data_IF_161535421739
#
_entry.id   IF_161535421739
#
_cell.length_a   1.000
_cell.length_b   1.000
_cell.length_c   1.000
_cell.angle_alpha   90.00
_cell.angle_beta   90.00
_cell.angle_gamma   90.00
#
_symmetry.space_group_name_H-M   'P 1'
#
loop_
_entity.id
_entity.type
_entity.pdbx_description
1 polymer ?
#
# COMPACT_ATOMS: atom_id res chain seq x y z
N UNK A 1 -4.97 -7.70 -17.84
CA UNK A 1 -4.29 -6.79 -17.13
C UNK A 1 -3.60 -6.86 -15.55
N UNK A 2 -2.37 -7.05 -15.53
CA UNK A 2 -1.54 -6.77 -14.28
C UNK A 2 -1.14 -5.61 -13.77
N UNK A 3 -1.48 -4.69 -12.32
CA UNK A 3 -0.78 -4.05 -11.86
C UNK A 3 0.15 -4.50 -10.73
N UNK A 4 1.23 -3.76 -10.85
CA UNK A 4 2.78 -3.77 -9.64
C UNK A 4 2.60 -3.02 -9.05
N UNK A 5 2.72 -3.21 -7.69
CA UNK A 5 2.86 -1.81 -6.56
C UNK A 5 4.24 -2.22 -5.91
N UNK A 6 5.08 -1.24 -6.74
CA UNK A 6 6.51 -1.18 -6.10
C UNK A 6 6.87 0.61 -5.80
N UNK A 7 6.61 0.85 -4.45
CA UNK A 7 7.36 1.91 -4.01
C UNK A 7 8.55 2.30 -3.77
N UNK A 8 8.92 3.36 -4.48
CA UNK A 8 10.24 3.99 -4.72
C UNK A 8 11.08 2.90 -5.96
N UNK A 9 11.09 1.92 -6.33
CA UNK A 9 11.56 1.33 -7.09
C UNK A 9 11.08 0.97 -8.27
N UNK A 10 9.79 1.40 -8.90
CA UNK A 10 9.31 1.50 -10.13
C UNK A 10 10.26 0.74 -11.30
N UNK A 11 11.27 1.17 -11.31
CA UNK A 11 12.19 1.00 -12.57
C UNK A 11 12.65 -0.70 -12.77
N UNK A 12 13.29 -1.13 -11.27
CA UNK A 12 13.75 -2.11 -11.01
C UNK A 12 12.70 -3.38 -11.02
N UNK A 13 11.45 -2.93 -10.81
CA UNK A 13 10.25 -3.96 -11.14
C UNK A 13 9.72 -3.90 -12.47
N UNK A 14 10.03 -2.91 -13.61
CA UNK A 14 10.01 -2.87 -15.09
C UNK A 14 10.80 -3.49 -15.24
N UNK A 15 12.05 -3.71 -15.17
CA UNK A 15 13.10 -4.38 -15.70
C UNK A 15 13.19 -5.82 -15.24
N UNK A 16 12.73 -6.53 -13.70
CA UNK A 16 12.29 -7.63 -13.87
C UNK A 16 10.86 -8.13 -14.57
N UNK A 17 9.87 -7.22 -15.12
CA UNK A 17 8.89 -7.78 -15.92
C UNK A 17 9.65 -7.93 -17.05
N UNK A 18 10.34 -6.99 -18.26
CA UNK A 18 10.90 -7.45 -18.91
C UNK A 18 11.66 -8.37 -18.92
N UNK A 19 12.33 -8.89 -18.38
CA UNK A 19 13.52 -10.19 -17.79
C UNK A 19 12.35 -11.38 -18.23
N UNK A 20 11.32 -11.58 -17.60
CA UNK A 20 10.29 -12.52 -17.20
C UNK A 20 9.54 -12.50 -18.96
N UNK A 21 9.26 -11.37 -19.20
CA UNK A 21 8.78 -11.68 -21.06
C UNK A 21 9.42 -12.74 -21.70
N UNK A 22 11.00 -12.51 -21.27
CA UNK A 22 11.56 -13.63 -22.06
C UNK A 22 11.11 -14.93 -22.23
N UNK A 23 10.72 -15.13 -20.99
CA UNK A 23 10.20 -16.50 -21.00
C UNK A 23 8.71 -16.90 -20.66
N UNK A 24 8.41 -15.53 -20.88
CA UNK A 24 6.50 -15.86 -20.79
C UNK A 24 6.31 -15.85 -21.92
N UNK A 25 6.92 -15.11 -23.08
CA UNK A 25 6.32 -15.03 -24.80
C UNK A 25 6.18 -16.31 -25.28
N UNK A 26 5.13 -16.89 -25.60
CA UNK A 26 4.84 -17.81 -26.36
C UNK A 26 4.25 -19.15 -25.13
N UNK A 27 4.61 -18.98 -24.35
CA UNK A 27 4.12 -19.87 -23.09
C UNK A 27 2.26 -20.00 -23.35
N UNK A 28 1.82 -21.32 -22.66
CA UNK A 28 0.76 -20.84 -22.25
C UNK A 28 0.44 -20.65 -20.97
N UNK A 29 -0.76 -19.46 -20.90
CA UNK A 29 -1.09 -18.33 -19.56
C UNK A 29 -1.79 -18.83 -18.59
N UNK A 30 -2.38 -20.24 -18.61
CA UNK A 30 -3.14 -21.29 -18.12
C UNK A 30 -2.40 -22.02 -16.44
N UNK A 31 -1.12 -22.38 -16.87
CA UNK A 31 -0.72 -23.28 -15.42
C UNK A 31 0.14 -22.25 -14.51
N UNK A 32 -0.80 -21.04 -14.26
CA UNK A 32 -0.39 -19.91 -13.39
C UNK A 32 0.28 -20.17 -12.17
N UNK A 33 0.24 -21.67 -11.47
CA UNK A 33 1.03 -21.73 -10.51
C UNK A 33 2.78 -22.52 -10.87
N UNK A 34 2.70 -22.89 -12.13
CA UNK A 34 3.95 -23.37 -13.01
C UNK A 34 4.77 -22.03 -13.10
N UNK A 35 4.40 -20.85 -13.34
CA UNK A 35 4.91 -19.70 -13.87
C UNK A 35 5.11 -19.03 -12.56
N UNK A 36 4.46 -18.94 -11.46
CA UNK A 36 4.88 -18.42 -10.53
C UNK A 36 6.20 -18.73 -10.44
N UNK A 37 6.04 -19.97 -9.87
CA UNK A 37 7.14 -21.07 -9.43
C UNK A 37 8.79 -20.70 -10.31
N UNK A 38 8.60 -20.53 -11.75
CA UNK A 38 9.65 -20.51 -12.80
C UNK A 38 10.17 -19.12 -12.15
N UNK A 39 9.61 -17.79 -12.14
CA UNK A 39 10.02 -16.55 -11.89
C UNK A 39 10.28 -17.02 -10.62
N UNK A 40 9.73 -17.20 -9.66
CA UNK A 40 10.12 -16.86 -8.41
C UNK A 40 11.53 -17.73 -8.31
N UNK A 41 11.95 -18.71 -9.15
CA UNK A 41 13.09 -19.64 -8.64
C UNK A 41 14.16 -19.22 -9.60
N UNK A 42 13.77 -18.26 -10.78
CA UNK A 42 14.64 -17.76 -11.99
C UNK A 42 15.58 -16.85 -11.51
N UNK A 43 14.86 -15.79 -10.53
CA UNK A 43 15.76 -14.76 -9.57
C UNK A 43 16.54 -15.25 -8.54
N UNK A 44 17.80 -15.82 -8.00
CA UNK A 44 18.39 -16.28 -7.02
C UNK A 44 18.11 -15.61 -5.76
N UNK A 45 18.29 -14.19 -6.10
CA UNK A 45 17.89 -13.24 -5.10
C UNK A 45 16.22 -12.90 -5.06
N UNK A 46 15.32 -12.73 -4.03
CA UNK A 46 13.83 -12.51 -3.77
C UNK A 46 14.05 -10.87 -3.19
N UNK A 47 13.17 -10.41 -3.30
CA UNK A 47 12.66 -8.83 -2.64
C UNK A 47 11.81 -8.15 -3.38
N UNK A 48 11.91 -6.99 -2.98
CA UNK A 48 10.40 -6.31 -2.90
C UNK A 48 10.25 -6.03 -4.61
N UNK A 49 11.00 -5.37 -5.42
CA UNK A 49 11.15 -4.83 -6.51
C UNK A 49 10.75 -6.38 -7.66
N UNK A 50 11.51 -7.99 -7.50
CA UNK A 50 11.10 -8.76 -7.66
C UNK A 50 9.80 -10.11 -8.05
N UNK A 51 9.48 -9.78 -6.82
CA UNK A 51 7.84 -9.60 -5.88
C UNK A 51 6.75 -9.16 -6.72
N UNK A 52 6.91 -8.10 -6.74
CA UNK A 52 5.98 -6.70 -7.40
C UNK A 52 5.85 -7.22 -9.08
N UNK A 53 7.05 -7.68 -9.47
CA UNK A 53 7.23 -7.86 -10.80
C UNK A 53 6.35 -9.37 -10.93
N UNK A 54 6.68 -10.24 -10.53
CA UNK A 54 5.88 -11.29 -10.49
C UNK A 54 4.53 -11.21 -10.29
N UNK A 55 4.13 -10.52 -8.85
CA UNK A 55 2.86 -10.17 -8.48
C UNK A 55 2.01 -9.53 -9.80
N UNK A 56 2.32 -8.68 -10.27
CA UNK A 56 1.86 -8.39 -11.86
C UNK A 56 1.37 -9.07 -12.92
N UNK A 57 2.16 -9.72 -13.21
CA UNK A 57 2.13 -10.78 -13.90
C UNK A 57 1.37 -11.89 -13.77
N UNK A 58 1.05 -11.69 -12.09
CA UNK A 58 0.16 -13.43 -11.63
C UNK A 58 -1.15 -12.98 -11.45
N UNK A 59 -1.07 -11.53 -11.28
CA UNK A 59 -2.49 -10.88 -11.67
C UNK A 59 -2.75 -10.80 -13.26
N UNK A 60 -2.00 -10.95 -14.28
CA UNK A 60 -2.58 -10.63 -15.56
C UNK A 60 -2.65 -12.24 -15.51
N UNK A 61 -2.20 -13.18 -15.50
CA UNK A 61 -2.57 -14.77 -16.12
C UNK A 61 -3.95 -15.01 -15.04
N UNK A 62 -4.36 -14.41 -13.90
CA UNK A 62 -5.65 -14.70 -13.28
C UNK A 62 -6.78 -14.16 -14.26
N UNK A 63 -6.03 -12.71 -14.70
CA UNK A 63 -7.48 -12.32 -15.70
C UNK A 63 -7.82 -12.33 -16.77
N UNK A 64 -6.69 -13.15 -17.24
CA UNK A 64 -6.80 -13.90 -18.78
C UNK A 64 -7.39 -15.32 -18.60
N UNK A 65 -7.21 -16.11 -17.55
CA UNK A 65 -8.03 -17.67 -17.26
C UNK A 65 -9.71 -16.86 -16.26
N UNK A 66 -9.83 -15.71 -16.34
CA UNK A 66 -10.97 -15.47 -15.69
C UNK A 66 -12.19 -15.10 -17.03
N UNK A 67 -11.34 -14.72 -18.15
CA UNK A 67 -11.74 -14.17 -19.22
C UNK A 67 -12.34 -15.12 -20.12
N UNK A 68 -11.42 -15.94 -19.85
CA UNK A 68 -11.47 -17.06 -21.17
C UNK A 68 -12.39 -17.84 -20.57
N UNK A 69 -12.65 -18.08 -19.22
CA UNK A 69 -13.40 -18.83 -18.44
C UNK A 69 -15.09 -18.29 -18.42
N UNK A 70 -15.13 -16.80 -18.88
CA UNK A 70 -16.11 -16.03 -18.58
C UNK A 70 -16.61 -15.43 -17.37
N UNK A 71 -15.61 -16.13 -16.01
CA UNK A 71 -16.06 -15.41 -14.90
C UNK A 71 -14.93 -14.40 -14.53
N UNK A 72 -15.17 -13.53 -13.38
CA UNK A 72 -14.58 -12.93 -12.24
C UNK A 72 -13.85 -13.86 -11.73
N UNK A 73 -12.54 -13.15 -11.74
CA UNK A 73 -11.08 -13.82 -10.82
C UNK A 73 -11.80 -14.31 -9.24
N UNK A 74 -12.32 -13.51 -9.06
CA UNK A 74 -12.80 -13.80 -7.41
C UNK A 74 -13.71 -15.30 -7.43
N UNK A 75 -14.52 -15.75 -8.60
CA UNK A 75 -15.27 -17.08 -8.55
C UNK A 75 -14.11 -18.38 -8.53
N UNK A 76 -12.80 -18.03 -9.12
CA UNK A 76 -11.95 -18.72 -9.59
C UNK A 76 -11.22 -19.14 -7.82
N UNK A 77 -11.21 -17.93 -7.17
CA UNK A 77 -10.54 -18.10 -5.55
C UNK A 77 -11.38 -18.39 -4.77
N UNK A 78 -12.76 -18.94 -5.01
CA UNK A 78 -13.76 -19.54 -3.68
C UNK A 78 -14.98 -18.39 -3.87
N UNK A 79 -15.33 -17.31 -4.56
CA UNK A 79 -16.39 -16.68 -4.80
C UNK A 79 -16.39 -15.64 -3.35
N UNK A 80 -17.48 -14.75 -3.76
CA UNK A 80 -17.60 -13.22 -2.87
C UNK A 80 -17.90 -13.74 -1.66
N UNK A 81 -17.05 -12.96 -0.54
CA UNK A 81 -17.46 -13.03 1.05
C UNK A 81 -18.15 -11.42 1.64
N UNK A 82 -17.78 -10.56 0.49
CA UNK A 82 -18.80 -9.43 0.57
C UNK A 82 -19.00 -8.84 -0.91
N UNK A 83 -19.95 -8.15 -1.13
CA UNK A 83 -20.43 -7.17 -2.04
C UNK A 83 -19.89 -5.51 -1.92
N UNK A 84 -18.98 -5.03 -1.09
CA UNK A 84 -18.42 -4.20 -0.91
C UNK A 84 -16.85 -4.18 0.08
N UNK A 85 -16.35 -3.43 -0.50
CA UNK A 85 -14.99 -3.45 0.41
C UNK A 85 -15.17 -1.47 0.86
N UNK A 86 -14.83 -1.75 2.47
CA UNK A 86 -14.72 -0.19 3.13
C UNK A 86 -13.26 -0.06 2.62
N UNK A 87 -13.21 1.61 2.16
CA UNK A 87 -12.22 1.99 2.14
C UNK A 87 -11.94 3.13 3.05
N UNK A 88 -10.55 3.55 3.63
CA UNK A 88 -10.43 4.65 4.32
C UNK A 88 -9.48 5.55 2.78
N UNK A 89 -10.49 7.10 3.53
CA UNK A 89 -9.67 8.21 2.67
C UNK A 89 -8.54 8.62 2.65
N UNK A 90 -7.55 9.04 1.60
CA UNK A 90 -6.35 9.67 1.68
C UNK A 90 -6.69 11.07 2.42
N UNK A 91 -5.33 11.10 3.42
CA UNK A 91 -5.30 12.82 3.75
C UNK A 91 -3.50 13.08 3.91
N UNK A 92 -3.42 13.53 2.69
CA UNK A 92 -2.05 14.01 2.71
C UNK A 92 -1.51 15.50 2.77
N UNK A 93 -1.72 16.01 3.70
CA UNK A 93 -0.90 17.15 4.38
C UNK A 93 0.30 17.64 4.98
N UNK A 94 0.77 18.85 4.83
CA UNK A 94 2.66 19.11 5.21
C UNK A 94 1.90 20.04 6.73
N UNK A 95 1.11 20.19 6.57
CA UNK A 95 0.68 20.84 8.48
C UNK A 95 -0.17 20.30 8.94
N UNK A 96 -0.98 20.71 10.11
CA UNK A 96 -1.79 19.94 11.20
C UNK A 96 -3.03 21.02 10.40
N UNK A 97 -3.49 22.10 10.26
CA UNK A 97 -4.64 22.62 9.85
C UNK A 97 -5.13 22.22 8.87
N UNK A 98 -4.00 22.44 7.20
CA UNK A 98 -4.40 22.36 6.32
C UNK A 98 -5.10 20.29 6.60
N UNK A 99 -4.24 19.28 7.19
CA UNK A 99 -5.15 18.02 7.62
C UNK A 99 -6.04 18.03 8.20
N UNK A 100 -6.28 18.73 9.31
CA UNK A 100 -7.63 18.81 10.08
C UNK A 100 -8.63 19.55 9.02
N UNK A 101 -8.38 20.25 8.20
CA UNK A 101 -9.72 20.83 7.14
C UNK A 101 -10.14 19.40 6.50
N UNK A 102 -8.75 18.51 5.98
CA UNK A 102 -8.93 17.91 5.07
C UNK A 102 -9.58 16.76 5.62
N UNK A 103 -9.50 16.04 6.75
CA UNK A 103 -9.96 15.41 7.68
C UNK A 103 -11.46 15.34 8.04
N UNK A 104 -11.54 16.30 8.39
CA UNK A 104 -13.01 17.24 8.23
C UNK A 104 -14.31 16.84 7.05
N UNK A 105 -13.29 17.62 5.98
CA UNK A 105 -13.83 17.77 4.48
C UNK A 105 -13.87 15.61 4.46
N UNK A 106 -13.47 15.01 4.40
CA UNK A 106 -13.50 13.15 4.88
C UNK A 106 -14.73 13.01 5.12
N UNK A 107 -14.40 13.22 6.54
CA UNK A 107 -15.96 12.98 7.68
C UNK A 107 -17.67 13.51 6.84
N UNK A 108 -17.28 14.79 6.59
CA UNK A 108 -18.49 15.35 5.54
C UNK A 108 -19.32 14.71 4.49
N UNK A 109 -17.67 13.89 4.41
CA UNK A 109 -18.28 13.05 2.84
C UNK A 109 -18.70 11.47 3.33
N UNK A 110 -18.85 11.50 4.66
CA UNK A 110 -19.14 10.32 5.09
C UNK A 110 -18.00 9.21 5.21
N UNK A 111 -16.70 9.50 4.85
CA UNK A 111 -16.05 8.46 5.16
C UNK A 111 -16.14 8.00 7.10
N UNK A 112 -16.08 6.55 6.87
CA UNK A 112 -15.82 6.11 8.27
C UNK A 112 -14.18 5.91 8.74
N UNK A 113 -13.57 5.92 7.90
CA UNK A 113 -11.79 5.60 7.71
C UNK A 113 -10.78 7.09 7.31
N UNK A 114 -10.50 7.41 7.48
CA UNK A 114 -9.11 8.05 7.15
C UNK A 114 -7.64 7.28 7.44
N UNK A 115 -7.02 7.87 6.11
CA UNK A 115 -5.55 6.98 6.60
C UNK A 115 -4.84 7.50 5.64
N UNK A 116 -3.04 6.78 5.48
CA UNK A 116 -2.00 7.17 5.64
C UNK A 116 -1.24 8.88 6.34
N UNK A 117 -1.46 8.63 7.43
CA UNK A 117 -1.43 9.95 7.97
C UNK A 117 -0.45 9.86 8.38
N UNK A 118 1.12 11.22 8.23
CA UNK A 118 2.26 10.60 9.10
C UNK A 118 1.69 11.99 10.19
N UNK A 119 1.96 11.18 10.90
CA UNK A 119 1.92 12.76 12.42
C UNK A 119 3.31 13.34 12.47
N UNK A 120 4.61 12.93 11.53
CA UNK A 120 5.66 14.14 11.91
C UNK A 120 5.90 15.09 10.66
N UNK A 121 4.98 16.14 10.52
CA UNK A 121 4.24 17.14 9.76
C UNK A 121 5.30 17.56 8.65
N UNK A 122 6.48 18.05 9.39
CA UNK A 122 7.63 19.05 9.67
C UNK A 122 8.71 18.06 9.06
N UNK A 123 9.10 17.00 8.82
CA UNK A 123 10.18 16.06 9.08
C UNK A 123 9.93 15.78 7.33
N UNK A 124 11.73 16.23 6.87
CA UNK A 124 11.52 16.01 5.17
C UNK A 124 12.61 14.83 5.33
N UNK A 125 12.18 14.15 4.13
CA UNK A 125 12.68 12.54 3.90
C UNK A 125 14.40 12.65 3.98
N UNK A 126 14.91 14.34 4.10
CA UNK A 126 16.27 13.86 4.04
C UNK A 126 16.80 14.77 5.81
N UNK A 127 15.89 14.93 6.66
CA UNK A 127 15.78 15.47 7.47
C UNK A 127 15.67 14.80 9.04
N UNK A 128 15.58 13.79 9.08
CA UNK A 128 14.73 12.65 9.96
C UNK A 128 15.69 13.27 11.68
N UNK A 129 16.50 13.82 12.00
CA UNK A 129 16.94 14.02 13.14
C UNK A 129 17.16 15.62 13.52
N UNK A 130 15.96 16.41 12.46
CA UNK A 130 16.74 17.32 13.20
C UNK A 130 15.78 18.02 14.90
N UNK A 131 15.02 17.56 15.41
CA UNK A 131 14.11 17.60 16.54
C UNK A 131 15.43 16.99 17.21
N UNK A 132 14.83 17.03 18.55
CA UNK A 132 15.53 15.94 19.69
C UNK A 132 14.38 14.69 19.65
N UNK A 133 14.18 13.56 20.00
CA UNK A 133 13.52 12.40 19.92
C UNK A 133 12.15 13.04 20.98
N UNK A 134 12.37 13.08 21.91
CA UNK A 134 11.39 13.50 22.81
C UNK A 134 10.27 14.37 22.11
N UNK A 135 11.21 15.51 21.58
CA UNK A 135 10.12 16.90 20.74
C UNK A 135 9.44 16.36 19.87
N UNK A 136 9.88 15.62 18.86
CA UNK A 136 9.42 14.50 18.00
C UNK A 136 8.21 13.88 18.63
N UNK A 137 8.26 13.04 19.46
CA UNK A 137 7.49 12.08 19.68
C UNK A 137 6.09 13.03 20.25
N UNK A 138 6.35 13.97 21.26
CA UNK A 138 5.36 14.60 21.59
C UNK A 138 4.62 15.56 21.02
N UNK A 139 4.85 16.32 19.55
CA UNK A 139 4.52 16.99 18.94
C UNK A 139 3.90 15.43 17.43
N UNK A 140 4.55 14.57 17.51
CA UNK A 140 3.59 13.92 17.21
C UNK A 140 2.08 13.68 17.60
N UNK A 141 2.28 12.71 18.85
CA UNK A 141 1.17 12.51 19.60
C UNK A 141 0.08 13.87 20.35
N UNK A 142 0.42 15.06 20.07
CA UNK A 142 -0.52 16.43 20.09
C UNK A 142 -0.98 16.26 18.78
N UNK A 143 -0.07 15.96 17.84
CA UNK A 143 -0.86 15.92 16.17
C UNK A 143 -2.15 14.85 16.23
N UNK A 144 -1.83 13.95 16.88
CA UNK A 144 -2.83 12.60 16.93
C UNK A 144 -3.69 12.98 17.63
N UNK A 145 -4.07 13.60 18.73
CA UNK A 145 -4.76 13.77 19.70
C UNK A 145 -5.77 15.23 19.11
N UNK A 146 -5.43 15.99 17.96
CA UNK A 146 -5.87 16.44 17.73
C UNK A 146 -6.83 16.41 16.33
N UNK A 147 -6.31 15.30 15.44
CA UNK A 147 -6.42 14.65 14.45
C UNK A 147 -8.24 13.79 15.30
N UNK A 148 -7.83 13.25 16.30
CA UNK A 148 -8.73 12.69 17.32
C UNK A 148 -10.10 13.44 17.18
N UNK A 149 -10.08 14.38 17.93
CA UNK A 149 -11.07 15.63 18.35
C UNK A 149 -11.73 16.21 17.39
N UNK A 150 -11.19 16.06 15.88
CA UNK A 150 -12.26 16.40 14.49
C UNK A 150 -12.52 14.86 14.09
N UNK A 151 -11.87 13.60 14.32
CA UNK A 151 -12.43 12.40 13.94
C UNK A 151 -13.51 12.05 14.38
N UNK A 152 -13.92 12.24 16.02
CA UNK A 152 -14.84 11.54 16.86
C UNK A 152 -14.29 10.65 17.22
N UNK A 153 -15.36 9.95 17.92
CA UNK A 153 -14.84 8.23 18.01
C UNK A 153 -15.38 7.33 17.14
N UNK A 154 -16.39 7.90 16.00
CA UNK A 154 -17.26 6.84 15.26
C UNK A 154 -15.84 6.98 13.70
N UNK A 155 -15.13 7.38 13.82
CA UNK A 155 -14.14 7.75 12.73
C UNK A 155 -12.73 6.95 12.80
N UNK A 156 -12.09 5.73 12.21
CA UNK A 156 -11.14 5.33 12.30
C UNK A 156 -9.83 5.88 11.73
N UNK A 157 -8.76 6.15 12.61
CA UNK A 157 -7.71 7.13 12.04
C UNK A 157 -6.55 5.65 11.82
N UNK A 158 -6.20 5.97 10.46
CA UNK A 158 -5.00 4.78 10.18
C UNK A 158 -3.70 5.55 10.15
N UNK A 159 -2.67 5.82 11.58
CA UNK A 159 -1.84 6.33 11.64
C UNK A 159 -0.50 5.65 11.10
N UNK A 160 0.37 6.48 10.45
CA UNK A 160 1.74 5.82 9.39
C UNK A 160 3.12 6.82 10.15
N UNK A 161 3.96 5.62 10.70
CA UNK A 161 4.73 6.15 10.96
C UNK A 161 5.86 5.85 10.36
N UNK A 162 5.84 4.78 8.88
CA UNK A 162 7.06 4.96 8.01
C UNK A 162 8.13 5.03 8.40
N UNK A 163 8.74 3.61 8.79
CA UNK A 163 9.92 3.33 9.80
C UNK A 163 11.10 4.64 10.50
N UNK A 164 10.11 5.82 10.82
CA UNK A 164 10.53 6.62 11.44
C UNK A 164 10.66 5.91 13.40
N UNK A 165 10.00 5.46 13.32
CA UNK A 165 10.23 4.75 15.11
C UNK A 165 11.01 3.26 15.20
N UNK A 166 11.88 3.25 16.37
CA UNK A 166 12.28 1.71 16.68
C UNK A 166 10.72 1.39 17.24
N UNK A 167 10.75 -0.02 17.61
CA UNK A 167 9.81 -0.66 18.13
C UNK A 167 9.72 0.17 19.57
N UNK A 168 10.66 -0.15 20.12
CA UNK A 168 10.62 0.65 21.88
C UNK A 168 9.96 2.39 21.75
N UNK A 169 10.07 2.79 20.49
CA UNK A 169 10.15 4.06 20.64
C UNK A 169 8.26 3.86 20.01
N UNK A 170 7.84 3.33 19.41
CA UNK A 170 6.37 3.22 19.17
C UNK A 170 5.28 2.37 19.91
N UNK A 171 5.95 2.20 20.40
CA UNK A 171 5.04 1.56 21.74
C UNK A 171 4.34 2.75 23.16
N UNK A 172 5.38 3.96 22.95
CA UNK A 172 4.89 4.74 23.95
C UNK A 172 4.06 5.84 23.58
#
# INVERSE_FOLDING_TARGET
>A
VGEGGSWGQIEAAVAAVAKFATYLEGEDPFPIEHHWNVMHRFSYFQGHAINAAISAIDIALWDIKGKALGVPVYELLGGPIRDRARVYGHVYEKNIDALLAELKRKKDRGFTAVGHINPFLDEGEDQIYFKSHIGKMREAIDNVRRMREVAGDDMDLCIEIHRRLTPAEAVV
#
